data_IF_086211099746
#
_entry.id   IF_086211099746
#
_cell.length_a   1.000
_cell.length_b   1.000
_cell.length_c   1.000
_cell.angle_alpha   90.00
_cell.angle_beta   90.00
_cell.angle_gamma   90.00
#
_symmetry.space_group_name_H-M   'P 1'
#
loop_
_entity.id
_entity.type
_entity.pdbx_description
1 polymer ?
#
# COMPACT_ATOMS: atom_id res chain seq x y z
N UNK A 1 5.80 -8.54 -9.47
CA UNK A 1 5.87 -7.18 -9.70
C UNK A 1 6.14 -6.95 -8.52
N UNK A 2 6.85 -5.96 -8.39
CA UNK A 2 7.02 -5.22 -6.92
C UNK A 2 6.52 -3.65 -7.47
N UNK A 3 6.05 -2.96 -5.92
CA UNK A 3 5.82 -1.68 -6.31
C UNK A 3 5.93 -0.85 -4.69
N UNK A 4 5.95 0.40 -4.38
CA UNK A 4 6.37 1.26 -3.59
C UNK A 4 4.94 1.48 -3.49
N UNK A 5 4.70 1.52 -1.81
CA UNK A 5 3.26 2.03 -1.26
C UNK A 5 3.27 3.02 -0.41
N UNK A 6 2.71 4.19 -0.42
CA UNK A 6 2.39 4.77 0.42
C UNK A 6 1.29 4.69 1.54
N UNK A 7 1.44 4.80 2.57
CA UNK A 7 0.63 4.87 3.30
C UNK A 7 0.41 5.91 4.42
N UNK A 8 -0.95 6.67 4.05
CA UNK A 8 -0.61 8.02 5.10
C UNK A 8 -2.06 7.83 5.77
N UNK A 9 -2.46 8.83 6.46
CA UNK A 9 -3.82 9.41 7.56
C UNK A 9 -4.10 10.79 7.05
N UNK A 10 -5.00 10.98 8.25
CA UNK A 10 -5.71 12.54 8.31
C UNK A 10 -6.08 12.64 6.60
N UNK A 11 -6.67 11.76 5.49
CA UNK A 11 -7.11 11.88 4.43
C UNK A 11 -6.17 11.87 3.68
N UNK A 12 -4.82 11.81 3.60
CA UNK A 12 -3.62 11.65 3.30
C UNK A 12 -2.28 12.73 2.89
N UNK A 13 -3.11 13.62 4.22
CA UNK A 13 -2.41 14.53 4.25
C UNK A 13 -0.96 14.05 5.14
N UNK A 14 -0.82 13.22 6.17
CA UNK A 14 0.55 12.82 6.70
C UNK A 14 0.66 11.39 6.51
N UNK A 15 1.77 11.09 5.80
CA UNK A 15 2.80 9.99 5.63
C UNK A 15 3.10 9.14 6.84
N UNK A 16 2.05 8.44 7.14
CA UNK A 16 2.92 7.47 7.54
C UNK A 16 4.29 6.12 7.92
N UNK A 17 4.21 5.66 6.77
CA UNK A 17 4.88 4.44 6.49
C UNK A 17 4.68 4.44 4.79
N UNK A 18 5.75 4.02 4.08
CA UNK A 18 6.18 3.49 3.03
C UNK A 18 6.24 2.03 3.11
N UNK A 19 5.71 1.00 1.96
CA UNK A 19 6.18 -0.03 2.03
C UNK A 19 6.73 -0.24 0.98
N UNK A 20 7.42 -1.50 0.29
CA UNK A 20 7.55 -2.01 -0.94
C UNK A 20 7.25 -3.67 -0.79
N UNK A 21 6.06 -3.50 -1.91
CA UNK A 21 5.07 -4.71 -1.84
C UNK A 21 5.54 -5.60 -2.69
N UNK A 22 5.79 -7.20 -2.98
CA UNK A 22 5.36 -7.96 -3.86
C UNK A 22 4.50 -8.67 -3.92
N UNK A 23 3.36 -8.09 -5.28
CA UNK A 23 2.46 -9.84 -5.75
C UNK A 23 2.61 -9.94 -6.59
N UNK A 24 1.93 -11.07 -7.13
CA UNK A 24 1.69 -12.06 -8.39
C UNK A 24 2.80 -12.97 -8.33
N UNK A 25 2.52 -13.76 -9.30
CA UNK A 25 3.21 -15.09 -9.57
C UNK A 25 3.75 -15.47 -11.40
N UNK A 26 3.75 -16.30 -12.21
CA UNK A 26 3.74 -16.37 -13.36
C UNK A 26 2.47 -16.80 -13.82
N UNK A 27 1.26 -16.89 -13.36
CA UNK A 27 -0.32 -16.32 -13.80
C UNK A 27 -1.35 -15.48 -13.30
N UNK A 28 -0.79 -14.44 -12.46
CA UNK A 28 -1.80 -13.29 -11.78
C UNK A 28 -0.50 -12.05 -12.17
N UNK A 29 -1.22 -11.35 -12.84
CA UNK A 29 -1.23 -9.73 -12.92
C UNK A 29 -1.61 -9.12 -12.07
N UNK A 30 -1.29 -8.28 -10.87
CA UNK A 30 -1.98 -7.39 -10.02
C UNK A 30 -2.30 -6.43 -10.37
N UNK A 31 -3.18 -5.90 -9.86
CA UNK A 31 -3.91 -4.46 -10.45
C UNK A 31 -3.21 -3.54 -9.36
N UNK A 32 -3.21 -2.36 -9.56
CA UNK A 32 -2.58 -1.44 -8.29
C UNK A 32 -3.19 -1.29 -6.82
N UNK A 33 -4.77 -1.93 -7.09
CA UNK A 33 -5.44 -1.82 -5.98
C UNK A 33 -5.26 -2.93 -5.20
N UNK A 34 -4.38 -4.27 -5.93
CA UNK A 34 -4.05 -5.10 -4.71
C UNK A 34 -2.54 -4.32 -3.89
N UNK A 35 -2.50 -3.93 -4.56
CA UNK A 35 -0.52 -3.59 -4.03
C UNK A 35 -1.41 -2.53 -2.85
N UNK A 36 -2.49 -1.60 -3.10
CA UNK A 36 -2.91 -0.60 -2.25
C UNK A 36 -3.58 -1.27 -0.86
N UNK A 37 -4.74 -2.17 -1.25
CA UNK A 37 -4.98 -3.64 0.12
C UNK A 37 -4.28 -3.87 0.96
N UNK A 38 -3.24 -4.68 0.26
CA UNK A 38 -1.97 -5.27 0.68
C UNK A 38 -1.25 -4.37 1.55
N UNK A 39 -1.10 -3.51 1.29
CA UNK A 39 -0.12 -2.28 2.33
C UNK A 39 -1.16 -1.80 3.55
N UNK A 40 -2.88 -1.64 3.26
CA UNK A 40 -3.60 -1.52 4.28
C UNK A 40 -3.68 -2.72 5.63
N UNK A 41 -3.43 -3.58 4.98
CA UNK A 41 -3.38 -4.99 5.83
C UNK A 41 -1.92 -5.02 6.32
N UNK A 42 -1.14 -4.91 5.93
CA UNK A 42 0.10 -5.09 6.88
C UNK A 42 0.48 -3.41 7.72
N UNK A 43 -0.41 -2.28 7.58
CA UNK A 43 -0.37 -1.57 8.72
C UNK A 43 -1.17 -2.00 9.63
N UNK A 44 -2.24 -2.77 9.46
CA UNK A 44 -2.97 -3.25 10.50
C UNK A 44 -1.89 -4.38 11.37
N UNK A 45 -1.30 -4.96 10.85
CA UNK A 45 -0.19 -6.00 11.52
C UNK A 45 0.90 -5.51 12.53
N UNK A 46 0.99 -4.27 11.84
CA UNK A 46 2.28 -3.33 11.98
C UNK A 46 1.77 -2.03 13.38
N UNK A 47 0.80 -2.42 13.28
CA UNK A 47 -0.36 -1.48 14.60
C UNK A 47 -0.11 -0.09 13.96
N UNK A 48 0.39 0.33 12.88
CA UNK A 48 0.44 1.75 11.93
C UNK A 48 -1.05 2.53 12.37
N UNK A 49 -2.39 1.92 12.24
CA UNK A 49 -3.01 2.66 12.87
C UNK A 49 -4.32 1.98 12.62
N UNK A 50 -5.39 2.28 12.73
CA UNK A 50 -7.19 2.05 12.60
C UNK A 50 -7.14 1.95 10.63
N UNK A 51 -8.06 0.42 10.35
CA UNK A 51 -8.16 0.31 9.23
C UNK A 51 -8.92 1.97 8.70
N UNK A 52 -9.95 2.44 9.51
CA UNK A 52 -10.57 3.64 8.74
C UNK A 52 -10.53 4.84 9.11
N UNK A 53 -9.19 4.98 9.60
CA UNK A 53 -8.25 6.14 9.36
C UNK A 53 -7.16 6.34 8.47
N UNK A 54 -6.65 5.29 8.12
CA UNK A 54 -5.45 4.86 6.72
C UNK A 54 -6.17 4.82 5.40
N UNK A 55 -5.20 5.07 4.87
CA UNK A 55 -5.12 4.98 3.14
C UNK A 55 -4.31 4.84 2.47
N UNK A 56 -4.18 3.97 1.41
CA UNK A 56 -2.70 3.44 0.94
C UNK A 56 -2.49 4.15 -0.79
N UNK A 57 -1.73 4.30 -1.19
CA UNK A 57 -1.56 4.59 -2.49
C UNK A 57 -0.52 3.76 -3.34
N UNK A 58 -0.24 3.20 -4.00
CA UNK A 58 0.61 2.78 -4.95
C UNK A 58 1.42 3.82 -5.85
N UNK A 59 2.93 4.23 -5.91
CA UNK A 59 3.35 5.36 -6.70
C UNK A 59 3.58 4.57 -8.11
N UNK A 60 3.16 5.40 -8.73
CA UNK A 60 2.90 5.53 -10.37
C UNK A 60 4.34 5.59 -10.45
N UNK A 61 5.19 4.26 -11.18
CA UNK A 61 6.10 3.75 -11.77
C UNK A 61 6.29 5.58 -13.20
N UNK A 62 6.77 6.31 -12.80
CA UNK A 62 7.27 7.13 -14.04
C UNK A 62 7.71 6.13 -14.75
N UNK A 63 8.16 6.36 -16.17
CA UNK A 63 8.97 5.54 -16.55
C UNK A 63 10.14 6.88 -17.25
#
# INVERSE_FOLDING_TARGET
MKRIVDVYKDRGRELVWTYVIHLGNLEFHPAQIDFEQEALRLSQLDKRGTPNELSAKARLTVR
#
